data_IF_916429318787
#
_entry.id   IF_916429318787
#
_cell.length_a   1.000
_cell.length_b   1.000
_cell.length_c   1.000
_cell.angle_alpha   90.00
_cell.angle_beta   90.00
_cell.angle_gamma   90.00
#
_symmetry.space_group_name_H-M   'P 1'
#
loop_
_entity.id
_entity.type
_entity.pdbx_description
1 polymer ?
#
# COMPACT_ATOMS: atom_id res chain seq x y z
N UNK A 1 -10.59 -11.76 10.14
CA UNK A 1 -11.03 -10.40 9.85
C UNK A 1 -11.93 -10.20 8.55
N UNK A 2 -12.65 -9.49 8.56
CA UNK A 2 -13.64 -8.85 7.23
C UNK A 2 -12.98 -7.73 7.14
N UNK A 3 -12.69 -7.05 5.80
CA UNK A 3 -12.08 -5.71 5.82
C UNK A 3 -12.66 -5.51 3.94
N UNK A 4 -13.09 -4.03 3.75
CA UNK A 4 -14.06 -3.85 2.52
C UNK A 4 -13.03 -2.72 1.39
N UNK A 5 -13.43 -3.61 0.19
CA UNK A 5 -12.78 -2.40 -0.93
C UNK A 5 -14.25 -1.61 -1.43
N UNK A 6 -14.77 -0.42 -1.85
CA UNK A 6 -14.46 0.75 -2.27
C UNK A 6 -14.33 0.25 -4.08
N UNK A 7 -14.82 0.32 -4.94
CA UNK A 7 -14.87 0.47 -6.27
C UNK A 7 -16.07 0.61 -7.46
N UNK A 8 -15.01 1.05 -8.44
CA UNK A 8 -16.40 1.38 -9.39
C UNK A 8 -16.56 0.06 -10.07
N UNK A 9 -17.76 0.22 -10.47
CA UNK A 9 -18.50 -1.17 -10.86
C UNK A 9 -18.08 -2.14 -12.21
N UNK A 10 -17.32 -1.27 -12.91
CA UNK A 10 -16.40 -2.15 -14.19
C UNK A 10 -15.65 -2.95 -13.67
N UNK A 11 -14.69 -1.97 -12.44
CA UNK A 11 -13.76 -2.88 -11.46
C UNK A 11 -14.01 -3.95 -10.73
N UNK A 12 -15.24 -3.63 -9.94
CA UNK A 12 -15.44 -4.61 -8.61
C UNK A 12 -15.90 -6.10 -9.59
N UNK A 13 -16.51 -5.68 -11.06
CA UNK A 13 -16.55 -6.49 -11.74
C UNK A 13 -15.30 -7.41 -12.25
N UNK A 14 -14.79 -6.97 -12.42
CA UNK A 14 -13.36 -7.35 -12.83
C UNK A 14 -12.73 -8.42 -11.61
N UNK A 15 -12.55 -7.28 -10.92
CA UNK A 15 -12.59 -8.76 -9.22
C UNK A 15 -12.75 -10.05 -9.06
N UNK A 16 -14.00 -9.56 -9.27
CA UNK A 16 -14.88 -10.97 -8.90
C UNK A 16 -14.93 -11.89 -9.80
N UNK A 17 -14.65 -11.52 -11.01
CA UNK A 17 -14.50 -12.31 -12.37
C UNK A 17 -12.80 -13.36 -11.70
N UNK A 18 -11.89 -12.47 -11.79
CA UNK A 18 -10.60 -13.03 -11.82
C UNK A 18 -10.85 -13.61 -10.42
N UNK A 19 -11.25 -13.22 -9.84
CA UNK A 19 -10.51 -13.51 -8.08
C UNK A 19 -9.60 -13.32 -7.68
N UNK A 20 -9.13 -11.63 -8.08
CA UNK A 20 -8.14 -10.73 -7.91
C UNK A 20 -8.36 -9.43 -7.44
N UNK A 21 -7.50 -9.05 -6.74
CA UNK A 21 -7.48 -8.02 -5.86
C UNK A 21 -6.11 -7.25 -6.46
N UNK A 22 -6.72 -5.76 -7.01
CA UNK A 22 -5.02 -4.87 -7.40
C UNK A 22 -4.38 -4.25 -6.08
N UNK A 23 -2.79 -4.59 -6.33
CA UNK A 23 -2.61 -3.28 -5.61
C UNK A 23 -2.28 -2.12 -6.21
N UNK A 24 -1.89 -0.86 -5.90
CA UNK A 24 -1.90 0.15 -6.29
C UNK A 24 -0.61 0.98 -6.19
N UNK A 25 0.09 1.32 -6.99
CA UNK A 25 1.57 2.30 -6.62
C UNK A 25 1.24 3.40 -6.01
N UNK A 26 2.55 3.42 -5.24
CA UNK A 26 2.53 4.93 -4.26
C UNK A 26 2.35 6.05 -5.23
N UNK A 27 2.32 6.31 -6.02
CA UNK A 27 2.36 7.63 -7.22
C UNK A 27 1.18 8.04 -7.54
N UNK A 28 0.13 6.66 -7.58
CA UNK A 28 -1.60 6.23 -7.79
C UNK A 28 -1.93 7.25 -6.46
N UNK A 29 -1.42 7.53 -5.49
CA UNK A 29 -2.06 8.08 -4.26
C UNK A 29 -2.65 9.14 -4.69
N UNK A 30 -4.09 9.07 -3.79
CA UNK A 30 -5.10 10.83 -3.82
C UNK A 30 -4.50 11.71 -2.89
N UNK A 31 -4.08 11.56 -2.17
CA UNK A 31 -3.09 12.50 -1.57
C UNK A 31 -1.83 12.78 -1.86
N UNK A 32 -1.35 13.89 -2.42
CA UNK A 32 0.23 14.17 -3.19
C UNK A 32 1.46 14.49 -2.43
N UNK A 33 1.01 14.40 -1.02
CA UNK A 33 1.68 14.78 0.58
C UNK A 33 1.60 13.03 0.99
N UNK A 34 0.72 12.13 0.86
CA UNK A 34 1.25 10.84 1.39
C UNK A 34 2.48 10.14 1.18
N UNK A 35 3.45 9.53 1.99
CA UNK A 35 4.34 8.89 1.58
C UNK A 35 5.69 10.22 1.62
N UNK A 36 5.52 10.90 2.04
CA UNK A 36 6.47 11.81 1.66
C UNK A 36 6.97 12.71 2.75
N UNK A 37 6.11 12.87 3.99
CA UNK A 37 6.16 13.67 5.02
C UNK A 37 7.55 13.22 6.15
N UNK A 38 8.96 12.59 5.48
CA UNK A 38 10.12 12.62 6.28
C UNK A 38 10.89 13.77 7.07
N UNK A 39 10.58 14.91 6.44
CA UNK A 39 11.17 16.09 7.48
C UNK A 39 12.29 16.71 7.04
N UNK A 40 12.97 16.75 6.13
CA UNK A 40 14.18 17.75 6.00
C UNK A 40 14.89 18.58 6.34
N UNK A 41 15.63 18.80 6.27
CA UNK A 41 16.56 19.96 7.15
C UNK A 41 17.08 20.97 6.22
N UNK A 42 16.24 21.89 6.24
CA UNK A 42 16.29 22.80 4.47
C UNK A 42 17.48 22.92 3.71
N UNK A 43 16.98 22.79 2.64
CA UNK A 43 16.54 23.85 1.30
C UNK A 43 15.15 23.79 0.43
N UNK A 44 14.83 24.60 0.37
CA UNK A 44 13.41 24.73 -0.39
C UNK A 44 13.06 24.02 -1.37
N UNK A 45 14.35 25.07 -2.05
CA UNK A 45 14.32 24.29 -3.51
C UNK A 45 14.71 22.82 -3.79
N UNK A 46 15.52 21.99 -2.62
CA UNK A 46 16.30 20.66 -2.61
C UNK A 46 15.18 19.79 -1.93
N UNK A 47 14.21 20.23 -1.53
CA UNK A 47 12.98 19.24 -0.37
C UNK A 47 11.75 18.61 -1.57
N UNK A 48 11.84 19.41 -2.56
CA UNK A 48 10.87 19.25 -3.83
C UNK A 48 11.10 18.21 -4.44
N UNK A 49 12.46 18.07 -4.73
CA UNK A 49 13.34 17.17 -5.51
C UNK A 49 13.29 15.54 -4.79
N UNK A 50 14.03 15.70 -3.50
CA UNK A 50 13.71 15.02 -2.36
C UNK A 50 12.40 14.19 -1.99
N UNK A 51 11.36 14.67 -1.90
CA UNK A 51 10.15 14.25 -2.27
C UNK A 51 9.72 13.85 -3.11
N UNK A 52 10.06 14.16 -4.21
CA UNK A 52 9.56 13.70 -5.56
C UNK A 52 11.07 12.37 -5.95
N UNK A 53 12.10 12.42 -5.46
CA UNK A 53 12.45 11.00 -5.46
C UNK A 53 12.40 9.90 -4.73
N UNK A 54 11.85 10.49 -3.30
CA UNK A 54 11.46 9.61 -2.53
C UNK A 54 10.23 9.09 -3.06
N UNK A 55 9.34 9.66 -3.36
CA UNK A 55 7.68 9.18 -3.80
C UNK A 55 8.05 7.61 -4.85
N UNK A 56 8.70 8.67 -5.63
CA UNK A 56 9.62 7.33 -7.02
C UNK A 56 10.25 6.09 -6.79
N UNK A 57 10.86 6.46 -5.33
CA UNK A 57 11.40 4.97 -4.71
C UNK A 57 10.57 4.36 -4.35
N UNK A 58 9.81 4.94 -3.46
CA UNK A 58 8.44 4.00 -2.94
C UNK A 58 8.02 3.24 -4.08
N UNK A 59 7.13 4.21 -4.94
CA UNK A 59 5.80 3.67 -6.02
C UNK A 59 7.44 2.16 -6.57
N UNK A 60 8.68 2.35 -6.54
CA UNK A 60 9.20 1.41 -7.73
C UNK A 60 9.87 0.38 -6.87
N UNK A 61 9.09 0.26 -5.73
CA UNK A 61 9.77 -0.88 -4.84
C UNK A 61 8.16 -1.50 -4.08
N UNK A 62 7.75 -0.58 -4.15
CA UNK A 62 6.00 -0.94 -2.80
C UNK A 62 4.92 -0.69 -3.93
N UNK A 63 4.02 -2.21 -3.50
CA UNK A 63 2.51 -1.63 -4.18
C UNK A 63 1.65 -2.01 -2.55
N UNK A 64 0.69 -1.01 -3.41
CA UNK A 64 -0.18 -1.27 -1.69
C UNK A 64 -1.41 -1.16 -2.04
N UNK A 65 -2.38 -2.04 -1.02
CA UNK A 65 -3.55 -2.65 -1.25
C UNK A 65 -4.15 -1.28 -0.24
N UNK A 66 -5.38 -0.51 -0.44
CA UNK A 66 -5.85 0.03 1.02
C UNK A 66 -7.29 -0.29 0.64
N UNK A 67 -7.36 -0.81 2.02
CA UNK A 67 -8.81 -1.66 2.39
C UNK A 67 -9.61 -0.60 3.33
N UNK A 68 -10.82 -0.97 4.14
CA UNK A 68 -11.23 0.04 4.97
C UNK A 68 -12.24 -1.02 6.21
N UNK A 69 -12.20 -0.89 7.11
CA UNK A 69 -13.30 -1.47 7.99
C UNK A 69 -14.43 -1.31 7.86
N UNK A 70 -15.19 0.21 6.93
CA UNK A 70 -16.07 0.95 6.91
C UNK A 70 -16.91 0.49 5.80
N UNK A 71 -18.40 -0.53 5.48
CA UNK A 71 -18.74 -0.27 3.89
C UNK A 71 -19.82 0.55 4.13
N UNK A 72 -20.59 1.45 4.91
CA UNK A 72 -22.00 2.32 5.08
C UNK A 72 -21.32 3.75 5.05
N UNK A 73 -20.20 4.42 4.64
CA UNK A 73 -19.55 5.44 5.10
C UNK A 73 -19.94 6.62 3.47
N UNK A 74 -20.90 7.27 3.76
CA UNK A 74 -21.46 7.98 2.53
C UNK A 74 -20.00 8.88 1.42
N UNK A 75 -19.39 9.57 2.55
CA UNK A 75 -18.25 9.89 1.62
C UNK A 75 -16.97 8.86 1.28
N UNK A 76 -16.94 7.91 1.75
CA UNK A 76 -16.31 6.70 0.79
C UNK A 76 -17.54 6.53 -0.31
N UNK A 77 -18.14 6.42 -0.28
CA UNK A 77 -19.09 5.77 -1.42
C UNK A 77 -19.00 6.96 -2.19
N UNK A 78 -18.78 8.11 -1.99
CA UNK A 78 -18.48 9.35 -2.77
C UNK A 78 -17.70 9.16 -3.89
N UNK A 79 -16.67 9.16 -2.72
CA UNK A 79 -15.26 9.23 -3.52
C UNK A 79 -14.50 7.70 -4.04
N UNK A 80 -15.08 6.56 -3.72
CA UNK A 80 -14.44 5.31 -4.16
C UNK A 80 -15.19 4.59 -4.49
N UNK A 81 -16.47 4.56 -4.80
CA UNK A 81 -17.34 3.80 -5.31
C UNK A 81 -18.23 4.56 -6.47
N UNK A 82 -17.41 5.35 -7.30
CA UNK A 82 -18.01 6.40 -8.34
C UNK A 82 -19.17 6.93 -8.11
N UNK A 83 -19.34 7.94 -7.09
CA UNK A 83 -20.07 8.56 -6.77
C UNK A 83 -21.58 7.99 -6.39
N UNK A 84 -21.53 6.93 -5.77
CA UNK A 84 -22.37 5.96 -5.25
C UNK A 84 -22.81 4.81 -5.73
N UNK A 85 -22.63 4.98 -7.50
CA UNK A 85 -22.94 4.33 -8.72
C UNK A 85 -22.32 2.91 -8.77
N UNK A 86 -20.82 2.67 -7.97
CA UNK A 86 -20.37 1.66 -7.44
C UNK A 86 -20.43 0.65 -6.84
N UNK A 87 -19.77 -0.28 -6.27
CA UNK A 87 -20.14 -1.01 -5.61
C UNK A 87 -19.26 -1.51 -4.23
N UNK A 88 -19.31 -2.23 -3.01
CA UNK A 88 -18.24 -2.28 -1.74
C UNK A 88 -18.06 -3.98 -2.52
N UNK A 89 -16.91 -4.43 -1.65
CA UNK A 89 -16.96 -5.94 -2.14
C UNK A 89 -16.16 -6.38 -0.36
N UNK A 90 -16.78 -7.00 0.32
CA UNK A 90 -16.06 -7.69 1.44
C UNK A 90 -15.16 -9.16 1.22
N UNK A 91 -14.01 -8.49 1.64
CA UNK A 91 -13.10 -9.47 1.81
C UNK A 91 -12.46 -10.12 3.25
N UNK A 92 -12.58 -11.55 2.92
CA UNK A 92 -12.35 -11.78 4.70
C UNK A 92 -10.34 -11.78 4.33
N UNK A 93 -9.77 -11.66 5.23
CA UNK A 93 -7.75 -11.66 5.01
C UNK A 93 -7.47 -12.65 4.89
N UNK A 94 -8.06 -13.34 5.99
CA UNK A 94 -7.22 -14.33 6.67
C UNK A 94 -7.95 -15.73 5.33
N UNK A 95 -8.69 -15.75 4.67
CA UNK A 95 -9.36 -16.36 3.29
C UNK A 95 -8.48 -16.17 2.30
N UNK A 96 -8.42 -15.20 2.18
CA UNK A 96 -7.25 -14.40 1.16
C UNK A 96 -6.20 -14.19 1.47
N UNK A 97 -5.34 -14.62 2.70
CA UNK A 97 -4.18 -15.12 2.75
C UNK A 97 -3.27 -13.82 2.71
N UNK A 98 -3.51 -12.49 3.06
CA UNK A 98 -3.52 -11.20 3.20
C UNK A 98 -3.08 -11.10 4.56
N UNK A 99 -2.67 -11.87 5.50
CA UNK A 99 -2.15 -11.51 6.63
C UNK A 99 -0.94 -12.42 6.78
N UNK A 100 -0.35 -13.27 5.48
CA UNK A 100 0.76 -14.46 5.46
C UNK A 100 2.25 -13.05 5.50
N UNK A 101 3.08 -13.80 5.98
CA UNK A 101 4.58 -13.20 6.06
C UNK A 101 4.93 -12.70 4.92
N UNK A 102 4.60 -13.10 3.47
CA UNK A 102 5.08 -12.44 2.33
C UNK A 102 4.99 -10.67 2.41
N UNK A 103 3.95 -9.98 3.03
CA UNK A 103 4.13 -8.69 3.31
C UNK A 103 4.62 -7.97 4.18
N UNK A 104 5.18 -7.22 3.79
CA UNK A 104 6.29 -6.08 4.84
C UNK A 104 4.99 -5.92 5.63
N UNK A 105 4.01 -5.05 5.53
CA UNK A 105 3.06 -4.66 6.11
C UNK A 105 1.67 -5.85 6.17
N UNK A 106 0.78 -6.62 6.78
CA UNK A 106 -0.13 -7.58 6.52
C UNK A 106 -1.69 -6.97 6.88
N UNK A 107 -2.77 -7.13 6.47
CA UNK A 107 -3.75 -6.68 7.09
C UNK A 107 -3.80 -6.33 8.27
N UNK A 108 -3.33 -6.71 9.35
CA UNK A 108 -3.28 -7.40 11.33
C UNK A 108 -2.79 -6.16 11.55
N UNK A 109 -1.72 -5.34 10.87
CA UNK A 109 -0.57 -4.56 11.37
C UNK A 109 -0.58 -3.55 10.47
N UNK A 110 -1.17 -3.03 9.53
CA UNK A 110 -1.91 -2.15 8.77
C UNK A 110 -2.50 -0.97 8.98
N UNK A 111 -3.11 -1.38 10.26
CA UNK A 111 -4.20 0.23 10.49
C UNK A 111 -3.68 1.28 10.36
N UNK A 112 -3.93 2.33 9.71
CA UNK A 112 -3.78 4.03 9.74
C UNK A 112 -3.57 4.64 11.14
N UNK A 113 -2.60 5.41 10.92
CA UNK A 113 -2.64 6.38 12.32
C UNK A 113 -3.03 7.70 11.49
N UNK A 114 -3.82 8.26 12.32
CA UNK A 114 -4.36 9.56 11.88
C UNK A 114 -3.57 10.58 12.80
N UNK A 115 -3.58 11.52 12.52
CA UNK A 115 -2.66 12.83 12.74
C UNK A 115 -2.99 13.90 12.05
N UNK A 116 -2.92 14.96 13.21
CA UNK A 116 -3.60 16.27 13.22
C UNK A 116 -1.79 17.51 12.34
N UNK A 117 -1.22 16.78 13.17
CA UNK A 117 0.02 17.17 13.04
C UNK A 117 1.05 16.86 12.10
N UNK A 118 2.30 16.92 12.24
CA UNK A 118 3.14 16.14 11.13
C UNK A 118 4.47 16.35 12.40
N UNK A 119 4.49 15.24 12.77
CA UNK A 119 5.55 14.73 13.24
C UNK A 119 6.60 14.28 12.39
N UNK A 120 7.88 15.11 12.46
CA UNK A 120 8.83 14.94 11.71
C UNK A 120 9.57 13.88 12.16
N UNK A 121 10.96 12.93 11.07
CA UNK A 121 11.34 12.07 11.91
C UNK A 121 13.23 13.42 12.06
N UNK A 122 13.70 12.71 12.90
CA UNK A 122 14.57 13.68 13.39
C UNK A 122 16.27 12.53 13.12
N UNK A 123 16.39 13.14 11.47
CA UNK A 123 17.12 12.24 11.12
C UNK A 123 18.08 13.63 10.59
N UNK A 124 19.08 13.97 10.66
CA UNK A 124 20.26 14.34 9.77
C UNK A 124 20.25 13.85 8.23
N UNK A 125 20.43 14.72 7.11
CA UNK A 125 20.40 14.76 5.99
C UNK A 125 21.18 13.19 5.47
N UNK A 126 22.10 13.11 6.03
CA UNK A 126 23.05 11.88 5.45
C UNK A 126 22.29 10.64 5.88
N UNK A 127 22.61 10.31 7.29
CA UNK A 127 21.49 9.91 7.56
C UNK A 127 20.31 9.19 7.20
N UNK A 128 19.40 10.06 6.96
CA UNK A 128 18.40 10.07 6.21
C UNK A 128 18.48 9.20 4.77
N UNK A 129 19.25 9.46 3.84
CA UNK A 129 19.73 9.46 2.37
C UNK A 129 20.41 7.29 2.89
N UNK A 130 21.08 7.27 3.94
CA UNK A 130 21.31 5.76 3.78
C UNK A 130 20.66 5.47 3.74
N UNK A 131 19.92 5.72 5.06
CA UNK A 131 18.57 4.55 5.41
C UNK A 131 17.59 4.49 4.28
N UNK A 132 17.50 5.09 3.03
CA UNK A 132 16.65 5.09 1.95
C UNK A 132 17.30 4.63 1.04
N UNK A 133 18.50 4.69 0.59
CA UNK A 133 19.25 4.08 -0.42
C UNK A 133 18.78 1.99 -0.04
N UNK A 134 19.41 1.94 1.75
CA UNK A 134 18.91 0.76 1.90
C UNK A 134 17.26 -0.10 1.87
N UNK A 135 16.33 0.79 1.96
CA UNK A 135 14.70 0.70 1.96
C UNK A 135 14.59 0.27 0.38
N UNK A 136 14.17 -1.07 -0.12
CA UNK A 136 13.75 -1.54 -1.02
C UNK A 136 14.57 -2.51 -1.71
N UNK A 137 16.26 -2.64 -1.08
CA UNK A 137 17.25 -3.18 -2.04
C UNK A 137 17.56 -4.63 -0.97
N UNK A 138 17.00 -4.48 0.43
CA UNK A 138 17.75 -5.92 1.19
C UNK A 138 15.99 -6.37 1.21
N UNK A 139 16.28 -8.01 1.27
CA UNK A 139 15.29 -8.89 1.93
C UNK A 139 14.72 -8.42 3.05
N UNK A 140 15.85 -8.22 3.54
CA UNK A 140 15.15 -8.14 5.22
C UNK A 140 14.74 -6.68 5.76
N UNK A 141 14.28 -6.12 4.83
CA UNK A 141 13.33 -4.72 5.50
C UNK A 141 11.81 -5.30 5.79
N UNK A 142 11.60 -5.95 7.18
CA UNK A 142 10.56 -5.94 7.69
C UNK A 142 10.45 -4.82 9.06
N UNK A 143 9.38 -4.73 9.42
CA UNK A 143 8.71 -3.43 10.27
C UNK A 143 9.69 -3.34 11.83
N UNK A 144 10.45 -4.58 11.94
CA UNK A 144 11.05 -4.85 13.24
C UNK A 144 12.81 -4.64 13.00
N UNK A 145 13.21 -4.11 11.47
CA UNK A 145 14.46 -3.87 11.08
C UNK A 145 14.62 -2.71 11.55
N UNK A 146 16.03 -1.93 10.77
CA UNK A 146 16.44 -0.30 10.67
C UNK A 146 15.37 0.18 10.08
N UNK A 147 15.35 1.51 9.71
CA UNK A 147 14.42 1.79 9.52
C UNK A 147 12.71 1.74 8.79
N UNK A 148 12.55 0.96 9.72
CA UNK A 148 10.85 0.64 10.10
C UNK A 148 9.83 1.40 10.34
N UNK A 149 10.38 2.64 11.21
CA UNK A 149 10.12 3.95 11.46
C UNK A 149 10.00 4.84 9.96
N UNK A 150 10.91 4.77 8.99
CA UNK A 150 10.50 5.61 7.71
C UNK A 150 9.65 4.94 7.03
N UNK A 151 9.04 3.08 6.93
CA UNK A 151 8.39 2.51 6.66
C UNK A 151 6.86 2.83 7.40
N UNK A 152 6.69 3.14 8.35
CA UNK A 152 5.77 3.37 9.29
C UNK A 152 5.52 4.51 8.88
N UNK A 153 6.16 5.62 8.74
CA UNK A 153 5.74 6.81 8.45
C UNK A 153 5.26 6.83 6.95
N UNK A 154 5.80 6.13 6.02
CA UNK A 154 5.83 6.57 4.75
C UNK A 154 3.75 5.83 4.53
N UNK A 155 3.71 5.17 4.80
CA UNK A 155 2.29 3.89 5.06
C UNK A 155 1.62 3.78 5.89
N UNK A 156 1.55 3.76 6.93
CA UNK A 156 0.81 4.13 7.88
C UNK A 156 0.95 5.53 8.96
N UNK A 157 1.25 6.77 8.09
CA UNK A 157 0.57 7.54 8.69
C UNK A 157 -0.12 8.75 7.93
N UNK A 158 -1.50 9.19 8.00
CA UNK A 158 -2.39 9.94 7.50
C UNK A 158 -2.82 11.47 8.30
N UNK A 159 -3.07 12.25 7.31
CA UNK A 159 -3.87 13.31 7.71
C UNK A 159 -4.89 13.24 8.21
N UNK A 160 -5.75 13.56 9.87
CA UNK A 160 -6.53 13.66 10.84
C UNK A 160 -7.54 13.92 9.45
N UNK A 161 -7.89 14.72 8.23
CA UNK A 161 -9.03 14.81 7.63
C UNK A 161 -9.39 13.81 6.95
N UNK A 162 -8.82 12.99 6.69
CA UNK A 162 -8.69 11.84 6.20
C UNK A 162 -9.47 10.51 7.24
N UNK A 163 -9.44 10.97 8.67
CA UNK A 163 -9.99 9.74 9.55
C UNK A 163 -11.00 8.73 9.16
N UNK A 164 -11.90 9.71 8.63
CA UNK A 164 -13.26 8.79 8.16
C UNK A 164 -12.81 7.91 7.41
N UNK A 165 -11.89 7.40 6.61
CA UNK A 165 -11.62 6.54 5.90
C UNK A 165 -11.24 4.67 6.79
N UNK A 166 -11.15 5.04 7.87
CA UNK A 166 -10.67 4.08 8.89
C UNK A 166 -9.96 3.04 7.91
N UNK A 167 -8.85 3.20 7.40
CA UNK A 167 -8.04 2.73 6.19
C UNK A 167 -7.00 1.26 7.00
N UNK A 168 -6.90 0.98 6.32
CA UNK A 168 -6.13 -0.81 6.44
C UNK A 168 -5.32 -0.25 5.30
N UNK A 169 -4.31 -0.83 5.59
CA UNK A 169 -3.03 -0.96 4.27
C UNK A 169 -2.26 -2.58 4.30
N UNK A 170 -2.35 -3.44 3.11
CA UNK A 170 -1.36 -4.36 2.98
C UNK A 170 -0.04 -3.95 2.10
N UNK A 171 1.08 -4.16 2.20
CA UNK A 171 2.27 -3.63 1.64
C UNK A 171 2.88 -4.57 1.16
N UNK A 172 3.33 -4.24 -0.27
CA UNK A 172 4.45 -5.90 -0.51
C UNK A 172 5.68 -4.74 -1.43
N UNK A 173 6.50 -5.27 -1.19
CA UNK A 173 7.82 -5.66 -2.01
C UNK A 173 7.97 -5.58 -2.94
N UNK A 174 7.81 -5.24 -4.23
CA UNK A 174 7.34 -5.46 -5.63
C UNK A 174 8.70 -6.19 -6.24
N UNK A 175 9.96 -5.47 -5.87
CA UNK A 175 11.16 -6.23 -6.25
C UNK A 175 11.68 -7.03 -5.63
N UNK A 176 11.37 -7.48 -4.78
CA UNK A 176 11.84 -8.86 -3.64
C UNK A 176 10.74 -9.96 -4.35
N UNK A 177 9.36 -9.58 -5.03
CA UNK A 177 8.44 -10.33 -5.79
C UNK A 177 9.23 -10.64 -6.87
N UNK A 178 9.97 -10.09 -7.83
CA UNK A 178 10.30 -9.78 -9.63
C UNK A 178 11.23 -11.48 -9.43
N UNK A 179 11.95 -11.34 -8.08
CA UNK A 179 12.88 -12.50 -7.85
C UNK A 179 12.75 -13.76 -7.37
N UNK A 180 11.49 -13.83 -6.61
CA UNK A 180 10.25 -15.09 -6.42
C UNK A 180 9.68 -15.69 -8.25
N UNK A 181 9.36 -14.57 -9.44
CA UNK A 181 8.39 -14.90 -9.95
C UNK A 181 9.38 -16.16 -10.83
N UNK A 182 9.37 -17.36 -10.60
CA UNK A 182 9.67 -18.44 -11.47
C UNK A 182 8.37 -18.48 -12.77
N UNK A 183 8.96 -17.93 -13.80
CA UNK A 183 7.85 -18.29 -15.19
C UNK A 183 7.22 -19.37 -15.50
N UNK A 184 7.81 -20.55 -15.08
CA UNK A 184 7.11 -21.86 -15.33
C UNK A 184 6.10 -21.97 -13.79
N UNK A 185 5.80 -21.78 -12.89
CA UNK A 185 5.13 -21.76 -11.86
C UNK A 185 3.63 -21.71 -12.41
N UNK A 186 3.38 -20.16 -13.03
CA UNK A 186 2.40 -19.79 -13.98
C UNK A 186 2.18 -20.12 -14.45
N UNK A 187 3.12 -20.69 -16.00
CA UNK A 187 3.01 -21.69 -16.63
C UNK A 187 1.89 -22.86 -16.55
N UNK A 188 2.82 -23.71 -15.35
CA UNK A 188 1.56 -24.65 -14.81
C UNK A 188 0.36 -24.64 -14.15
N UNK A 189 -0.04 -23.62 -13.74
CA UNK A 189 -0.97 -23.04 -12.71
C UNK A 189 -2.51 -22.73 -13.72
N UNK A 190 -1.30 -21.99 -14.98
CA UNK A 190 -2.71 -21.60 -16.09
C UNK A 190 -3.26 -23.13 -16.83
N UNK A 191 -2.56 -24.04 -16.96
CA UNK A 191 -2.69 -25.42 -17.56
C UNK A 191 -3.49 -26.28 -16.88
N UNK A 192 -3.36 -26.00 -15.47
CA UNK A 192 -3.98 -26.99 -14.32
C UNK A 192 -5.57 -26.32 -13.98
N UNK A 193 -5.50 -25.24 -14.57
CA UNK A 193 -6.78 -24.63 -14.30
C UNK A 193 -8.04 -24.60 -15.92
N UNK A 194 -6.98 -25.07 -16.83
CA UNK A 194 -7.60 -25.45 -18.05
C UNK A 194 -7.84 -26.43 -18.40
N UNK A 195 -7.41 -27.57 -17.19
CA UNK A 195 -7.76 -29.35 -17.31
C UNK A 195 -9.11 -29.51 -16.22
N UNK A 196 -9.67 -28.72 -15.66
CA UNK A 196 -10.66 -28.63 -14.91
C UNK A 196 -12.19 -28.35 -15.54
N UNK A 197 -11.96 -27.71 -16.80
CA UNK A 197 -13.13 -27.42 -17.49
C UNK A 197 -13.50 -28.28 -18.84
N UNK A 198 -12.60 -29.17 -19.17
CA UNK A 198 -13.08 -30.44 -20.07
C UNK A 198 -13.25 -31.66 -19.29
#
# INVERSE_FOLDING_TARGET
>A
MILYKYLSFDIGLKVIKSNTIGFSQVRNFNDPFESTAFGFKENVLSIFDQVASFRNHFSNNYAVLSLTECHLNPLMWAHYAQSHTGLVIAINVDKAKLNDNNFIISAKNGKIHYQSNLELLDYDNETMSEKLYQIGNDQYYSLDGCGADILRKAFLMKQKSWEYEKEVRIVKNIKASKLYFDPKQEYDNRKSFNSEES
#
